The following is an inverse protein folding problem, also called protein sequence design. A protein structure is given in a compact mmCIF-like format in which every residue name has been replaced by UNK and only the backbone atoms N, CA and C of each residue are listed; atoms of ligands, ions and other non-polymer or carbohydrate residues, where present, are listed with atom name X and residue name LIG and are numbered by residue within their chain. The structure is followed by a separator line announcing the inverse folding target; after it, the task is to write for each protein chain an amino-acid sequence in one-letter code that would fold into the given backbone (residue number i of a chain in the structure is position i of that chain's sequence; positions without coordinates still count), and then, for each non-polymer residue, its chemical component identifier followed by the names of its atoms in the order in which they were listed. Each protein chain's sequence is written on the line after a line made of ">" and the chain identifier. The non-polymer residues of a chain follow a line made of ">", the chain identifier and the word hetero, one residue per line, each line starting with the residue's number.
data_IF_270323302092
#
_entry.id   IF_270323302092
#
_cell.length_a   1.000
_cell.length_b   1.000
_cell.length_c   1.000
_cell.angle_alpha   90.00
_cell.angle_beta   90.00
_cell.angle_gamma   90.00
#
_symmetry.space_group_name_H-M   'P 1'
#
loop_
_entity.id
_entity.type
_entity.pdbx_description
1 polymer ?
#
# COMPACT_ATOMS: atom_id res chain seq x y z
N UNK A 1 -8.86 -18.13 23.79
CA UNK A 1 -9.26 -17.43 23.47
C UNK A 1 -10.56 -17.85 22.28
N UNK A 2 -11.77 -17.70 22.49
CA UNK A 2 -12.96 -18.38 21.96
C UNK A 2 -12.66 -17.79 20.38
N UNK A 3 -12.59 -18.33 19.59
CA UNK A 3 -12.85 -18.16 18.10
C UNK A 3 -14.88 -17.85 17.97
N UNK A 4 -14.78 -17.02 18.08
CA UNK A 4 -16.84 -16.91 18.14
C UNK A 4 -16.98 -17.60 16.80
N UNK A 5 -17.38 -18.68 16.58
CA UNK A 5 -18.17 -19.14 15.63
C UNK A 5 -19.49 -18.55 15.08
N UNK A 6 -18.96 -17.30 14.67
CA UNK A 6 -20.00 -17.05 13.42
C UNK A 6 -20.07 -17.11 12.47
N UNK A 7 -20.02 -18.58 12.16
CA UNK A 7 -20.74 -18.90 10.38
C UNK A 7 -22.13 -18.84 10.50
N UNK A 8 -22.36 -17.79 9.73
CA UNK A 8 -24.18 -17.68 9.33
C UNK A 8 -23.99 -18.77 8.64
N UNK A 9 -25.39 -19.33 8.82
CA UNK A 9 -25.60 -20.63 8.65
C UNK A 9 -26.14 -20.49 6.93
N UNK A 10 -25.01 -20.01 6.14
CA UNK A 10 -25.08 -20.74 4.75
C UNK A 10 -24.31 -22.20 4.73
N UNK A 11 -25.28 -23.10 4.90
CA UNK A 11 -24.87 -24.42 4.56
C UNK A 11 -24.18 -24.57 3.12
N UNK A 12 -22.67 -24.57 2.90
CA UNK A 12 -22.14 -24.98 1.90
C UNK A 12 -21.88 -26.76 1.49
N UNK A 13 -23.29 -26.89 1.69
CA UNK A 13 -22.89 -28.98 1.38
C UNK A 13 -23.81 -29.02 0.44
N UNK A 14 -23.01 -29.67 -0.48
CA UNK A 14 -23.07 -30.21 -2.16
C UNK A 14 -22.81 -31.53 -2.14
N UNK A 15 -23.43 -32.53 -2.84
CA UNK A 15 -23.58 -33.81 -2.88
C UNK A 15 -23.03 -34.57 -2.06
N UNK A 16 -23.10 -34.02 -0.88
CA UNK A 16 -22.61 -34.64 0.50
C UNK A 16 -21.53 -34.30 1.33
N UNK A 17 -20.69 -33.24 0.36
CA UNK A 17 -19.36 -32.63 0.77
C UNK A 17 -20.09 -31.53 1.59
N UNK A 18 -19.23 -31.01 2.68
CA UNK A 18 -19.43 -29.38 3.06
C UNK A 18 -17.72 -28.39 2.66
N UNK A 19 -18.37 -27.47 2.26
CA UNK A 19 -17.35 -27.22 1.23
C UNK A 19 -17.13 -26.06 2.12
N UNK A 20 -15.80 -25.17 2.59
CA UNK A 20 -14.99 -24.50 3.14
C UNK A 20 -15.62 -22.79 2.87
N UNK A 21 -16.42 -22.62 1.17
CA UNK A 21 -16.14 -21.54 0.53
C UNK A 21 -17.13 -21.87 -0.44
N UNK A 22 -18.20 -20.39 -0.10
CA UNK A 22 -19.14 -20.72 -1.39
C UNK A 22 -19.08 -20.88 -2.69
N UNK A 23 -17.49 -20.36 -3.27
CA UNK A 23 -17.09 -20.45 -4.66
C UNK A 23 -16.88 -21.78 -4.97
N UNK A 24 -16.70 -22.47 -4.11
CA UNK A 24 -16.46 -24.35 -4.15
C UNK A 24 -17.42 -24.84 -4.30
N UNK A 25 -18.30 -24.58 -3.21
CA UNK A 25 -19.67 -25.29 -3.32
C UNK A 25 -20.61 -24.85 -4.36
N UNK A 26 -20.57 -23.95 -5.11
CA UNK A 26 -20.97 -23.26 -6.54
C UNK A 26 -20.46 -23.95 -7.51
N UNK A 27 -19.39 -24.33 -7.47
CA UNK A 27 -18.30 -25.14 -8.22
C UNK A 27 -18.75 -26.41 -8.89
N UNK A 28 -18.87 -26.92 -6.97
CA UNK A 28 -19.38 -28.38 -6.81
C UNK A 28 -20.79 -28.75 -7.62
N UNK A 29 -21.97 -27.94 -7.09
CA UNK A 29 -23.40 -27.74 -7.69
C UNK A 29 -23.34 -27.49 -9.44
N UNK A 30 -22.20 -26.86 -10.06
CA UNK A 30 -22.40 -27.02 -11.22
C UNK A 30 -21.68 -28.39 -11.83
N UNK A 31 -21.03 -28.88 -11.07
CA UNK A 31 -20.37 -30.42 -11.62
C UNK A 31 -21.53 -31.43 -11.25
N UNK A 32 -22.00 -31.31 -10.28
CA UNK A 32 -23.25 -32.17 -9.76
C UNK A 32 -24.28 -31.88 -11.37
N UNK A 33 -24.49 -31.08 -12.04
CA UNK A 33 -24.96 -30.75 -12.20
C UNK A 33 -24.73 -31.16 -14.28
N UNK A 34 -23.97 -31.25 -14.13
CA UNK A 34 -23.06 -31.47 -15.45
C UNK A 34 -23.32 -33.35 -15.25
N UNK A 35 -22.96 -33.66 -14.19
CA UNK A 35 -22.69 -34.79 -13.99
C UNK A 35 -24.26 -35.91 -14.49
N UNK A 36 -25.31 -34.90 -13.77
CA UNK A 36 -26.70 -35.78 -13.83
C UNK A 36 -27.04 -35.87 -15.77
N UNK A 37 -26.89 -34.87 -16.38
CA UNK A 37 -26.62 -35.00 -17.96
C UNK A 37 -26.03 -35.68 -18.32
N UNK A 38 -24.45 -36.20 -18.07
CA UNK A 38 -23.65 -36.58 -18.98
C UNK A 38 -24.04 -38.65 -18.06
N UNK A 39 -24.67 -38.50 -17.15
CA UNK A 39 -24.72 -40.03 -16.45
C UNK A 39 -26.21 -40.72 -17.32
N UNK A 40 -27.45 -39.38 -18.02
CA UNK A 40 -28.25 -40.11 -18.91
C UNK A 40 -27.41 -40.59 -20.02
N UNK A 41 -26.58 -39.93 -20.72
CA UNK A 41 -25.93 -40.69 -21.88
C UNK A 41 -24.93 -41.40 -22.09
N UNK A 42 -24.04 -41.98 -20.40
CA UNK A 42 -23.20 -42.73 -20.19
C UNK A 42 -24.17 -44.27 -20.00
N UNK A 43 -25.83 -44.36 -19.52
CA UNK A 43 -25.91 -45.46 -19.11
C UNK A 43 -26.47 -46.25 -20.05
N UNK A 44 -26.74 -45.88 -21.58
CA UNK A 44 -27.38 -46.00 -22.88
C UNK A 44 -25.89 -45.94 -23.38
N UNK A 45 -24.53 -45.78 -23.58
CA UNK A 45 -23.32 -46.33 -24.18
C UNK A 45 -22.24 -47.23 -23.98
N UNK A 46 -21.83 -47.78 -25.19
CA UNK A 46 -21.21 -48.64 -25.23
C UNK A 46 -19.60 -48.49 -24.30
N UNK A 47 -18.83 -49.40 -24.04
CA UNK A 47 -17.45 -49.17 -23.16
C UNK A 47 -16.43 -49.04 -24.00
N UNK A 48 -16.57 -48.68 -25.16
CA UNK A 48 -15.45 -47.35 -26.03
C UNK A 48 -16.01 -46.20 -25.73
N UNK A 49 -17.52 -46.19 -26.01
CA UNK A 49 -17.94 -44.64 -25.61
C UNK A 49 -17.76 -43.86 -24.61
N UNK A 50 -17.45 -44.62 -23.47
CA UNK A 50 -17.52 -44.24 -21.99
C UNK A 50 -15.65 -43.91 -21.83
N UNK A 51 -15.18 -44.79 -22.67
CA UNK A 51 -13.75 -44.56 -22.35
C UNK A 51 -13.25 -43.33 -22.42
N UNK A 52 -14.16 -43.14 -24.28
CA UNK A 52 -13.87 -41.52 -24.85
C UNK A 52 -14.44 -40.69 -23.69
N UNK A 53 -15.57 -40.71 -23.60
CA UNK A 53 -16.15 -39.57 -22.50
C UNK A 53 -15.23 -39.39 -21.24
N UNK A 54 -14.90 -40.21 -20.66
CA UNK A 54 -13.63 -40.47 -19.56
C UNK A 54 -12.37 -39.58 -20.03
N UNK A 55 -11.96 -39.72 -20.82
CA UNK A 55 -10.45 -38.85 -21.44
C UNK A 55 -11.13 -37.81 -22.08
N UNK A 56 -11.94 -37.12 -22.60
CA UNK A 56 -12.46 -36.52 -22.48
C UNK A 56 -12.58 -35.07 -21.56
N UNK A 57 -13.15 -35.58 -20.75
CA UNK A 57 -13.48 -34.99 -19.57
C UNK A 57 -12.36 -34.85 -18.86
N UNK A 58 -11.21 -35.61 -18.78
CA UNK A 58 -10.11 -35.07 -18.50
C UNK A 58 -9.58 -34.17 -18.86
N UNK A 59 -9.35 -34.44 -20.07
CA UNK A 59 -8.49 -33.55 -20.70
C UNK A 59 -8.81 -31.99 -21.31
N UNK A 60 -10.27 -31.88 -21.16
CA UNK A 60 -10.83 -30.27 -21.47
C UNK A 60 -11.09 -29.91 -19.92
N UNK A 61 -10.63 -30.68 -18.57
CA UNK A 61 -10.59 -30.10 -17.23
C UNK A 61 -11.99 -29.89 -16.91
N UNK A 62 -13.33 -30.84 -17.23
CA UNK A 62 -14.76 -30.54 -17.10
C UNK A 62 -15.34 -30.21 -15.93
N UNK A 63 -14.73 -31.14 -14.85
CA UNK A 63 -14.54 -30.98 -13.10
C UNK A 63 -13.37 -30.70 -12.84
N UNK A 64 -13.65 -29.93 -11.53
CA UNK A 64 -12.88 -29.00 -10.78
C UNK A 64 -13.47 -29.16 -9.40
N UNK A 65 -14.02 -29.82 -9.11
CA UNK A 65 -14.73 -30.18 -7.89
C UNK A 65 -14.40 -31.24 -7.36
N UNK A 66 -14.56 -32.14 -6.23
CA UNK A 66 -14.55 -33.28 -5.28
C UNK A 66 -15.32 -34.20 -5.94
N UNK A 67 -16.73 -33.87 -6.13
CA UNK A 67 -17.89 -34.50 -6.43
C UNK A 67 -17.71 -35.02 -7.99
N UNK A 68 -16.54 -34.02 -8.95
CA UNK A 68 -16.45 -34.21 -10.01
C UNK A 68 -15.49 -35.40 -10.70
N UNK A 69 -14.27 -35.39 -9.41
CA UNK A 69 -13.41 -36.30 -8.89
C UNK A 69 -13.78 -37.48 -8.79
N UNK A 70 -14.86 -37.46 -7.58
CA UNK A 70 -15.66 -38.81 -7.93
C UNK A 70 -16.33 -39.48 -8.60
N UNK A 71 -17.01 -38.65 -9.40
CA UNK A 71 -17.53 -38.89 -11.00
C UNK A 71 -16.72 -40.15 -11.72
N UNK A 72 -15.84 -39.08 -12.27
CA UNK A 72 -14.40 -39.58 -13.08
C UNK A 72 -14.01 -40.75 -12.22
N UNK A 73 -13.88 -41.08 -10.95
CA UNK A 73 -12.93 -42.15 -10.42
C UNK A 73 -14.62 -43.57 -10.72
N UNK A 74 -15.45 -43.41 -10.46
CA UNK A 74 -16.66 -44.35 -10.73
C UNK A 74 -16.88 -44.48 -12.24
N UNK A 75 -16.32 -43.72 -13.06
CA UNK A 75 -16.23 -43.76 -14.44
C UNK A 75 -15.07 -44.95 -14.63
N UNK A 76 -13.88 -44.58 -14.01
CA UNK A 76 -12.64 -45.36 -14.43
C UNK A 76 -12.85 -47.16 -14.22
N UNK A 77 -13.61 -47.15 -12.63
CA UNK A 77 -14.64 -48.22 -12.07
C UNK A 77 -15.38 -49.11 -12.90
N UNK A 78 -15.88 -48.83 -14.07
CA UNK A 78 -16.61 -49.39 -14.98
C UNK A 78 -16.05 -49.40 -16.18
N UNK A 79 -15.19 -48.82 -16.18
CA UNK A 79 -14.09 -49.36 -17.24
C UNK A 79 -13.47 -50.46 -17.46
N UNK A 80 -12.69 -50.75 -16.06
CA UNK A 80 -11.79 -52.15 -15.41
C UNK A 80 -13.03 -53.00 -15.10
N UNK A 81 -14.17 -52.74 -14.90
CA UNK A 81 -15.50 -53.91 -14.71
C UNK A 81 -15.48 -54.68 -16.57
N UNK A 82 -15.79 -53.28 -17.27
CA UNK A 82 -15.52 -53.98 -18.82
C UNK A 82 -14.10 -54.00 -19.50
N UNK A 83 -13.18 -54.28 -18.49
CA UNK A 83 -11.78 -55.02 -19.03
C UNK A 83 -10.61 -54.70 -19.77
N UNK A 84 -10.77 -53.27 -19.53
CA UNK A 84 -9.66 -52.00 -19.55
C UNK A 84 -8.70 -52.05 -18.60
N UNK A 85 -7.45 -52.27 -19.08
CA UNK A 85 -6.36 -52.45 -18.34
C UNK A 85 -5.87 -50.71 -17.51
N UNK A 86 -4.61 -50.86 -16.63
CA UNK A 86 -4.81 -49.26 -15.83
C UNK A 86 -3.89 -48.59 -17.03
N UNK A 87 -2.52 -49.15 -17.95
CA UNK A 87 -2.22 -48.53 -19.24
C UNK A 87 -2.86 -48.10 -19.88
N UNK A 88 -4.31 -48.29 -20.21
CA UNK A 88 -4.95 -47.85 -21.36
C UNK A 88 -6.03 -46.45 -21.33
N UNK A 89 -5.94 -46.44 -19.58
CA UNK A 89 -6.54 -45.51 -19.08
C UNK A 89 -5.43 -43.91 -18.83
N UNK A 90 -6.12 -42.88 -18.99
CA UNK A 90 -5.35 -41.51 -18.29
C UNK A 90 -5.67 -41.42 -17.10
N UNK A 91 -4.55 -41.36 -15.91
CA UNK A 91 -4.91 -40.87 -14.66
C UNK A 91 -5.36 -39.46 -14.28
N UNK A 92 -6.49 -39.76 -13.19
CA UNK A 92 -7.41 -38.65 -13.04
C UNK A 92 -6.52 -37.31 -12.09
N UNK A 93 -6.11 -36.40 -12.82
CA UNK A 93 -5.43 -35.20 -12.19
C UNK A 93 -5.03 -34.50 -10.97
N UNK A 94 -4.93 -34.65 -9.81
CA UNK A 94 -5.21 -34.32 -9.33
C UNK A 94 -4.49 -32.46 -8.43
N UNK A 95 -4.99 -31.47 -8.64
CA UNK A 95 -4.53 -30.01 -9.07
C UNK A 95 -3.85 -29.43 -8.01
N UNK A 96 -4.61 -30.22 -7.02
CA UNK A 96 -3.61 -29.71 -5.32
C UNK A 96 -2.78 -30.44 -4.94
N UNK A 97 -1.76 -29.90 -4.42
CA UNK A 97 -0.79 -30.41 -3.15
C UNK A 97 -1.58 -31.11 -2.21
N UNK A 98 -1.25 -32.11 -1.59
CA UNK A 98 -2.18 -33.03 -0.41
C UNK A 98 -0.55 -33.04 0.60
N UNK A 99 0.47 -32.35 0.22
CA UNK A 99 1.62 -31.75 1.23
C UNK A 99 1.43 -31.34 2.50
N UNK A 100 0.52 -30.06 2.12
CA UNK A 100 -0.20 -29.27 3.39
C UNK A 100 -1.20 -30.02 4.06
N UNK A 101 -0.27 -31.08 4.93
CA UNK A 101 -1.20 -31.39 5.61
C UNK A 101 -0.28 -30.89 7.25
N UNK A 102 -0.67 -29.90 7.11
CA UNK A 102 -0.13 -29.08 8.72
C UNK A 102 -1.02 -27.84 8.49
N UNK A 103 -1.80 -27.78 8.65
CA UNK A 103 -2.76 -26.22 9.56
C UNK A 103 -2.30 -26.17 11.02
N UNK A 104 -1.59 -26.93 11.21
CA UNK A 104 -0.87 -27.13 12.79
C UNK A 104 0.42 -27.02 12.96
N UNK A 105 1.65 -27.36 11.75
CA UNK A 105 2.64 -27.11 11.71
C UNK A 105 3.46 -25.64 11.33
N UNK A 106 2.32 -24.81 11.00
CA UNK A 106 3.10 -23.56 10.00
C UNK A 106 2.79 -23.02 11.04
N UNK A 107 2.83 -22.47 12.36
CA UNK A 107 3.23 -21.35 13.31
C UNK A 107 4.09 -21.13 13.44
N UNK A 108 5.39 -22.09 12.95
CA UNK A 108 6.62 -22.20 12.82
C UNK A 108 7.06 -21.76 11.77
N UNK A 109 8.12 -21.41 11.38
CA UNK A 109 8.88 -21.50 10.03
C UNK A 109 7.91 -20.46 8.74
N UNK A 110 8.29 -19.36 9.14
CA UNK A 110 8.56 -18.36 8.01
C UNK A 110 8.46 -18.79 6.45
N UNK A 111 7.37 -18.85 5.90
CA UNK A 111 6.86 -18.51 4.65
C UNK A 111 7.30 -17.19 4.12
N UNK A 112 8.25 -16.68 3.84
CA UNK A 112 9.06 -15.92 2.82
C UNK A 112 8.91 -17.04 1.72
N UNK A 113 8.28 -16.91 0.85
CA UNK A 113 8.50 -16.88 -0.54
C UNK A 113 6.93 -17.58 -1.55
N UNK A 114 6.80 -16.80 -1.91
CA UNK A 114 5.83 -16.65 -2.79
C UNK A 114 6.26 -16.22 -4.17
N UNK A 115 6.42 -17.08 -4.85
CA UNK A 115 7.24 -16.66 -6.35
C UNK A 115 5.53 -16.79 -7.16
N UNK A 116 4.84 -15.53 -7.08
CA UNK A 116 4.46 -15.27 -8.75
C UNK A 116 3.82 -14.04 -9.20
N UNK A 117 4.04 -13.62 -10.17
CA UNK A 117 3.18 -12.27 -10.90
C UNK A 117 3.35 -10.82 -10.93
N UNK A 118 4.15 -9.80 -10.67
CA UNK A 118 3.88 -8.32 -11.71
C UNK A 118 5.22 -7.76 -11.10
N UNK A 119 5.62 -8.08 -12.49
CA UNK A 119 7.23 -7.38 -13.08
C UNK A 119 7.06 -6.17 -12.87
N UNK A 120 6.29 -4.54 -12.12
CA UNK A 120 6.53 -3.32 -12.56
C UNK A 120 6.48 -2.36 -11.32
N UNK A 121 5.88 -3.25 -10.43
CA UNK A 121 5.45 -2.82 -9.02
C UNK A 121 6.65 -3.15 -8.25
N UNK A 122 7.19 -3.94 -8.58
CA UNK A 122 8.51 -4.50 -7.70
C UNK A 122 9.76 -3.99 -7.59
N UNK A 123 10.07 -3.03 -9.02
CA UNK A 123 11.19 -2.22 -9.82
C UNK A 123 11.00 -0.87 -9.05
N UNK A 124 9.93 -0.31 -8.96
CA UNK A 124 9.18 1.01 -8.14
C UNK A 124 9.49 0.72 -6.40
N UNK A 125 9.36 -0.55 -5.65
CA UNK A 125 9.83 -0.77 -4.39
C UNK A 125 11.22 -0.39 -4.30
N UNK A 126 11.89 -1.19 -5.22
CA UNK A 126 13.35 -1.18 -5.03
C UNK A 126 14.29 0.38 -5.48
N UNK A 127 13.32 1.25 -6.26
CA UNK A 127 14.00 2.73 -6.50
C UNK A 127 13.63 3.57 -5.85
N UNK A 128 12.15 2.93 -4.56
CA UNK A 128 11.82 4.20 -4.30
C UNK A 128 12.72 4.35 -2.93
N UNK A 129 13.34 3.75 -2.18
CA UNK A 129 14.50 4.15 -1.31
C UNK A 129 15.52 4.93 -2.15
N UNK A 130 15.73 4.70 -3.57
CA UNK A 130 17.22 5.44 -4.18
C UNK A 130 16.46 7.19 -4.24
N UNK A 131 15.26 7.02 -4.56
CA UNK A 131 14.37 8.12 -5.32
C UNK A 131 14.11 9.37 -3.93
N UNK A 132 13.84 8.23 -2.60
CA UNK A 132 13.73 9.54 -1.62
C UNK A 132 14.80 9.67 -0.91
N UNK A 133 16.07 8.94 -0.96
CA UNK A 133 17.97 9.33 -0.52
C UNK A 133 17.94 10.51 -1.92
N UNK A 134 18.01 10.74 -2.82
CA UNK A 134 18.13 11.70 -3.90
C UNK A 134 16.77 12.95 -3.61
N UNK A 135 15.34 13.00 -3.19
CA UNK A 135 14.99 13.76 -2.61
C UNK A 135 15.44 14.68 -1.60
N UNK A 136 15.65 13.64 -0.22
CA UNK A 136 16.18 14.38 0.69
C UNK A 136 17.72 15.22 0.44
N UNK A 137 18.77 14.96 -0.82
CA UNK A 137 19.65 15.07 -1.22
C UNK A 137 19.20 16.86 -1.68
N UNK A 138 18.37 16.99 -2.01
CA UNK A 138 17.61 17.84 -2.88
C UNK A 138 17.41 18.97 -2.08
N UNK A 139 17.25 18.88 -0.90
CA UNK A 139 16.56 19.62 0.31
C UNK A 139 17.62 20.02 0.60
N UNK A 140 19.00 19.12 1.36
CA UNK A 140 19.80 19.82 1.91
C UNK A 140 20.55 20.66 0.75
N UNK A 141 20.89 20.25 -0.20
CA UNK A 141 21.39 21.60 -1.00
C UNK A 141 20.50 22.87 -1.12
N UNK A 142 19.61 22.54 -1.25
CA UNK A 142 18.41 23.77 -1.37
C UNK A 142 18.71 25.24 0.11
N UNK A 143 18.74 24.09 1.65
CA UNK A 143 19.62 24.88 2.36
C UNK A 143 20.48 25.40 2.38
N UNK A 144 21.65 24.43 1.88
CA UNK A 144 22.72 25.23 1.35
C UNK A 144 22.71 26.48 0.47
N UNK A 145 21.99 26.54 -0.56
CA UNK A 145 22.10 27.60 -1.27
C UNK A 145 21.32 28.78 -0.90
N UNK A 146 20.24 28.73 0.32
CA UNK A 146 19.68 29.70 0.69
C UNK A 146 20.51 30.30 1.86
N UNK A 147 20.98 28.97 2.51
CA UNK A 147 22.11 29.75 3.63
C UNK A 147 23.18 30.46 3.06
N UNK A 148 23.65 30.26 1.66
CA UNK A 148 24.84 30.19 1.27
C UNK A 148 24.16 31.79 0.03
N UNK A 149 23.28 32.19 -0.31
CA UNK A 149 22.34 33.40 -0.78
C UNK A 149 21.92 34.28 0.37
N UNK A 150 21.62 33.74 1.15
CA UNK A 150 21.35 34.65 2.40
C UNK A 150 22.41 35.04 3.43
N UNK A 151 22.97 35.92 2.66
CA UNK A 151 24.16 37.11 3.40
C UNK A 151 23.50 37.76 3.97
N UNK A 152 22.70 37.06 5.61
CA UNK A 152 22.81 38.27 6.79
C UNK A 152 21.45 39.10 6.22
N UNK A 153 20.67 39.45 4.91
CA UNK A 153 19.88 40.56 4.93
C UNK A 153 19.11 40.58 5.84
N UNK A 154 18.71 39.85 6.92
CA UNK A 154 17.30 40.09 7.95
C UNK A 154 18.21 40.75 8.75
N UNK A 155 19.54 40.85 9.57
CA UNK A 155 19.59 41.50 10.18
C UNK A 155 20.86 42.56 9.90
N UNK A 156 21.95 42.16 8.90
CA UNK A 156 22.69 43.78 8.53
C UNK A 156 21.76 45.18 8.20
N UNK A 157 20.46 44.58 7.45
CA UNK A 157 20.19 45.60 6.96
C UNK A 157 19.14 46.36 8.15
N UNK A 158 18.86 45.94 9.18
CA UNK A 158 17.86 46.04 10.67
C UNK A 158 18.83 46.71 11.11
N UNK A 159 20.50 46.40 10.93
CA UNK A 159 21.28 47.67 11.85
C UNK A 159 21.55 48.66 11.17
N UNK A 160 21.81 48.70 9.48
CA UNK A 160 21.90 49.72 8.47
C UNK A 160 20.56 50.56 8.87
N UNK A 161 19.69 50.33 8.93
CA UNK A 161 18.07 50.98 8.84
C UNK A 161 18.06 51.92 10.20
N UNK A 162 18.46 51.45 11.32
CA UNK A 162 18.47 52.08 12.53
C UNK A 162 19.19 52.72 12.64
N UNK A 163 20.74 52.80 12.54
CA UNK A 163 21.65 53.35 12.00
C UNK A 163 21.70 54.61 11.81
N UNK A 164 20.67 54.44 10.25
CA UNK A 164 20.34 55.35 9.49
C UNK A 164 19.04 56.77 10.07
N UNK A 165 18.04 56.10 10.79
CA UNK A 165 17.34 56.57 11.52
C UNK A 165 18.03 57.40 12.68
N UNK A 166 18.88 57.18 13.81
CA UNK A 166 19.38 57.64 14.45
C UNK A 166 20.63 59.04 13.55
N UNK A 167 21.25 58.61 13.12
CA UNK A 167 22.01 59.82 11.78
C UNK A 167 20.49 60.72 11.33
N UNK A 168 19.58 60.59 10.85
CA UNK A 168 18.82 61.16 10.38
C UNK A 168 17.83 62.00 11.34
N UNK A 169 17.92 61.74 12.73
CA UNK A 169 17.04 62.05 14.42
C UNK A 169 17.73 63.49 14.44
N UNK A 170 19.58 62.72 14.57
CA UNK A 170 20.50 64.11 15.15
C UNK A 170 20.17 65.16 14.05
N UNK A 171 20.25 64.91 12.98
CA UNK A 171 20.52 66.09 11.98
C UNK A 171 19.05 67.12 12.12
N UNK A 172 17.93 65.86 12.09
CA UNK A 172 16.40 66.63 12.79
C UNK A 172 16.91 67.54 14.06
N UNK A 173 17.33 66.81 15.05
CA UNK A 173 17.46 68.14 15.95
C UNK A 173 18.17 69.32 15.68
N UNK A 174 19.38 68.70 15.29
CA UNK A 174 20.26 69.88 15.01
C UNK A 174 19.55 71.15 14.45
N UNK A 175 19.10 70.83 13.39
CA UNK A 175 18.29 72.06 12.36
C UNK A 175 17.34 72.33 13.45
N UNK A 176 16.25 71.64 13.99
CA UNK A 176 15.66 72.74 15.14
C UNK A 176 16.33 73.22 15.87
N UNK A 177 17.45 72.47 16.79
CA UNK A 177 18.25 73.94 17.83
C UNK A 177 18.78 74.86 17.06
N UNK A 178 19.34 75.25 15.67
CA UNK A 178 19.47 76.13 14.59
C UNK A 178 18.24 76.81 14.87
N UNK A 179 17.39 76.08 14.39
CA UNK A 179 16.23 77.34 14.15
C UNK A 179 15.69 77.55 15.45
N UNK A 180 15.83 77.54 16.46
CA UNK A 180 15.52 78.13 18.01
C UNK A 180 16.74 78.84 17.89
N UNK A 181 17.80 78.54 18.13
CA UNK A 181 19.01 80.10 18.59
C UNK A 181 18.47 81.07 17.73
N UNK A 182 18.20 80.65 16.38
CA UNK A 182 18.07 81.89 15.41
C UNK A 182 16.91 82.90 15.86
N UNK A 183 15.91 82.01 16.28
CA UNK A 183 14.36 82.51 16.93
C UNK A 183 15.05 83.14 17.98
N UNK A 184 15.38 82.82 19.00
CA UNK A 184 16.31 83.14 20.33
C UNK A 184 16.90 84.50 20.10
N UNK A 185 17.91 84.63 19.41
CA UNK A 185 18.68 85.47 19.02
C UNK A 185 17.44 86.82 18.98
N UNK A 186 16.88 86.91 17.48
CA UNK A 186 16.00 87.42 17.27
C UNK A 186 15.10 87.98 18.30
N UNK A 187 14.73 87.31 18.85
CA UNK A 187 13.99 87.67 20.49
C UNK A 187 14.61 88.05 21.54
N UNK A 188 15.88 88.21 21.58
CA UNK A 188 16.86 88.93 22.30
C UNK A 188 16.98 88.35 23.91
N UNK A 189 16.52 86.74 23.75
CA UNK A 189 16.49 85.63 24.86
C UNK A 189 18.02 85.12 24.99
N UNK A 190 18.25 85.70 26.24
CA UNK A 190 19.75 84.77 26.85
C UNK A 190 19.09 83.35 27.46
N UNK A 191 20.20 82.20 27.62
CA UNK A 191 19.71 81.17 27.17
C UNK A 191 18.74 80.97 28.94
N UNK A 192 17.99 80.02 28.99
CA UNK A 192 17.84 79.66 29.99
C UNK A 192 18.27 78.25 30.58
N UNK A 193 19.84 78.38 30.65
CA UNK A 193 21.23 77.33 30.76
C UNK A 193 21.13 77.21 32.67
N UNK A 194 20.53 78.66 33.05
CA UNK A 194 20.33 78.02 34.74
C UNK A 194 19.30 77.39 35.49
N UNK A 195 18.31 76.82 34.57
CA UNK A 195 16.94 75.95 35.47
C UNK A 195 17.27 74.84 36.30
N UNK A 196 18.33 74.18 35.36
CA UNK A 196 18.73 72.82 36.14
C UNK A 196 19.51 72.39 36.63
N UNK A 197 20.51 73.49 37.39
CA UNK A 197 21.65 73.27 38.32
C UNK A 197 21.30 73.61 39.94
N UNK A 198 20.29 73.94 40.23
CA UNK A 198 19.52 74.13 41.67
C UNK A 198 18.77 72.51 42.10
N UNK A 199 18.96 71.78 41.77
CA UNK A 199 18.30 70.70 41.77
C UNK A 199 19.27 69.34 42.00
N UNK A 200 20.42 69.75 41.94
CA UNK A 200 21.30 68.90 42.30
C UNK A 200 23.50 69.39 43.11
N UNK A 201 22.99 70.49 43.66
CA UNK A 201 24.09 70.71 44.83
C UNK A 201 23.75 71.66 46.24
N UNK A 202 24.05 71.33 47.35
CA UNK A 202 24.22 72.21 47.99
C UNK A 202 24.89 73.99 47.57
#
# INVERSE_FOLDING_TARGET
>A
MAINDERTDANFIVGGYDFLSELDAQKASLDLSKIKVLEERVKASRPNDIKAVYEKAIENKIFKSPIGWQYLARLREKLYASGFSEEELIPIPIPVSLTRHSAFENLSVQQRIKPDSRDSKAEFKRLFPYILNIFLLIIVIAMFIIASTSDSDNILNYKRNVTNRYSSWEQDLTQREKVIREAEKKLGIESSEGYYDDANND
#
